data_IF_853203666513
#
_entry.id   IF_853203666513
#
_cell.length_a   1.000
_cell.length_b   1.000
_cell.length_c   1.000
_cell.angle_alpha   90.00
_cell.angle_beta   90.00
_cell.angle_gamma   90.00
#
_symmetry.space_group_name_H-M   'P 1'
#
loop_
_entity.id
_entity.type
_entity.pdbx_description
1 polymer ?
#
# COMPACT_ATOMS: atom_id res chain seq x y z
N UNK A 1 31.86 9.42 19.42
CA UNK A 1 30.96 8.58 20.64
C UNK A 1 29.72 8.35 20.35
N UNK A 2 29.73 7.94 18.48
CA UNK A 2 28.90 7.42 17.47
C UNK A 2 28.11 6.04 17.33
N UNK A 3 29.57 5.16 17.84
CA UNK A 3 29.21 3.88 17.78
C UNK A 3 28.20 3.03 18.17
N UNK A 4 28.21 3.83 19.79
CA UNK A 4 26.95 3.46 20.55
C UNK A 4 25.60 3.81 20.65
N UNK A 5 25.66 4.90 19.80
CA UNK A 5 24.20 5.11 19.63
C UNK A 5 23.70 4.41 18.73
N UNK A 6 24.44 4.03 17.50
CA UNK A 6 24.13 3.21 16.01
C UNK A 6 23.78 1.94 16.49
N UNK A 7 24.02 1.52 17.68
CA UNK A 7 24.29 -0.18 18.28
C UNK A 7 22.67 -0.06 19.30
N UNK A 8 22.38 0.91 19.94
CA UNK A 8 21.23 1.25 20.28
C UNK A 8 19.89 1.46 19.72
N UNK A 9 19.94 1.58 18.50
CA UNK A 9 19.12 1.42 17.31
C UNK A 9 18.78 -0.19 16.84
N UNK A 10 19.67 -0.77 16.48
CA UNK A 10 20.13 -2.03 16.15
C UNK A 10 19.32 -2.78 17.56
N UNK A 11 19.59 -3.07 18.91
CA UNK A 11 19.20 -3.44 20.28
C UNK A 11 17.90 -3.46 20.72
N UNK A 12 17.10 -2.86 19.88
CA UNK A 12 15.87 -2.90 19.73
C UNK A 12 15.58 -4.46 19.59
N UNK A 13 14.88 -5.12 20.97
CA UNK A 13 14.48 -6.39 20.43
C UNK A 13 13.19 -6.06 19.64
N UNK A 14 12.98 -6.36 18.58
CA UNK A 14 12.27 -6.80 17.38
C UNK A 14 10.98 -7.57 18.35
N UNK A 15 10.47 -6.60 18.86
CA UNK A 15 9.12 -7.49 19.75
C UNK A 15 8.27 -8.49 18.47
N UNK A 16 7.93 -9.48 19.18
CA UNK A 16 6.66 -10.08 18.59
C UNK A 16 5.48 -9.20 17.55
N UNK A 17 5.47 -8.41 18.07
CA UNK A 17 4.57 -7.49 17.00
C UNK A 17 5.21 -6.92 15.97
N UNK A 18 6.61 -6.61 16.54
CA UNK A 18 6.93 -5.69 14.77
C UNK A 18 7.34 -7.24 13.74
N UNK A 19 7.50 -8.35 14.22
CA UNK A 19 7.69 -10.13 13.48
C UNK A 19 6.60 -9.94 12.56
N UNK A 20 5.44 -9.87 14.04
CA UNK A 20 4.20 -10.01 13.00
C UNK A 20 3.70 -8.92 11.66
N UNK A 21 4.15 -7.84 12.31
CA UNK A 21 3.43 -6.62 11.46
C UNK A 21 4.69 -6.98 10.15
N UNK A 22 5.74 -7.38 9.83
CA UNK A 22 6.57 -7.52 9.06
C UNK A 22 6.23 -8.74 8.11
N UNK A 23 5.86 -9.57 8.72
CA UNK A 23 4.85 -10.50 7.90
C UNK A 23 4.27 -10.42 7.64
N UNK A 24 2.89 -9.51 8.08
CA UNK A 24 1.78 -8.60 7.35
C UNK A 24 2.27 -7.99 6.10
N UNK A 25 3.02 -7.31 6.30
CA UNK A 25 3.39 -6.16 4.90
C UNK A 25 4.33 -7.55 3.74
N UNK A 26 5.08 -8.45 4.12
CA UNK A 26 5.51 -9.19 3.11
C UNK A 26 4.37 -9.68 2.28
N UNK A 27 3.25 -10.43 3.23
CA UNK A 27 2.13 -11.00 2.62
C UNK A 27 1.27 -9.91 1.56
N UNK A 28 1.35 -8.72 1.99
CA UNK A 28 0.78 -7.63 1.13
C UNK A 28 1.53 -7.19 -0.14
N UNK A 29 2.88 -7.39 -0.35
CA UNK A 29 3.50 -6.93 -1.29
C UNK A 29 3.58 -8.05 -1.84
N UNK A 30 3.42 -9.46 -1.61
CA UNK A 30 3.01 -10.54 -2.78
C UNK A 30 1.74 -10.40 -3.20
N UNK A 31 0.47 -9.99 -2.46
CA UNK A 31 -0.73 -10.07 -2.95
C UNK A 31 -0.57 -8.63 -4.09
N UNK A 32 0.27 -7.58 -3.71
CA UNK A 32 -0.08 -6.04 -4.84
C UNK A 32 0.99 -6.63 -6.36
N UNK A 33 1.81 -8.06 -5.89
CA UNK A 33 2.81 -8.56 -7.33
C UNK A 33 2.44 -9.35 -7.97
N UNK A 34 1.43 -9.95 -7.28
CA UNK A 34 0.76 -11.00 -7.98
C UNK A 34 -0.06 -10.31 -9.15
N UNK A 35 -0.13 -11.28 -10.47
CA UNK A 35 -0.32 -10.86 -11.95
C UNK A 35 -2.12 -11.27 -11.53
N UNK A 36 -2.66 -11.77 -11.12
CA UNK A 36 -4.00 -11.96 -11.21
C UNK A 36 -4.44 -10.22 -10.44
N UNK A 37 -4.15 -9.97 -9.44
CA UNK A 37 -4.21 -8.87 -8.58
C UNK A 37 -3.94 -7.57 -9.18
N UNK A 38 -2.91 -7.49 -10.37
CA UNK A 38 -2.47 -6.55 -11.03
C UNK A 38 -3.36 -6.18 -12.16
N UNK A 39 -3.88 -7.51 -12.97
CA UNK A 39 -4.68 -7.89 -13.80
C UNK A 39 -6.10 -7.28 -13.09
N UNK A 40 -7.02 -7.67 -12.53
CA UNK A 40 -8.01 -6.95 -11.62
C UNK A 40 -7.88 -5.71 -11.55
N UNK A 41 -6.67 -4.93 -11.05
CA UNK A 41 -6.68 -3.21 -10.59
C UNK A 41 -6.61 -2.53 -12.08
N UNK A 42 -5.95 -2.69 -13.07
CA UNK A 42 -5.91 -2.64 -14.73
C UNK A 42 -7.13 -2.79 -15.34
N UNK A 43 -7.69 -3.75 -14.99
CA UNK A 43 -9.46 -3.78 -15.74
C UNK A 43 -10.20 -2.53 -14.65
N UNK A 44 -9.93 -2.52 -13.72
CA UNK A 44 -11.11 -1.19 -12.83
C UNK A 44 -10.41 -0.13 -13.28
N UNK A 45 -8.90 0.20 -13.65
CA UNK A 45 -8.39 1.59 -14.17
C UNK A 45 -9.26 1.72 -15.46
N UNK A 46 -8.68 0.62 -16.52
CA UNK A 46 -9.01 0.79 -17.84
C UNK A 46 -10.59 1.24 -17.83
N UNK A 47 -11.68 0.81 -17.12
CA UNK A 47 -12.98 0.96 -17.00
C UNK A 47 -13.67 2.37 -16.73
N UNK A 48 -12.53 2.97 -15.57
CA UNK A 48 -12.56 4.31 -14.84
C UNK A 48 -11.59 5.38 -15.06
N UNK A 49 -10.91 5.18 -15.65
CA UNK A 49 -9.72 6.47 -16.09
C UNK A 49 -10.32 7.59 -16.83
N UNK A 50 -11.32 7.33 -17.33
CA UNK A 50 -11.68 8.04 -18.14
C UNK A 50 -12.93 9.58 -17.45
N UNK A 51 -13.20 8.64 -16.12
CA UNK A 51 -14.45 9.53 -15.27
C UNK A 51 -13.83 10.54 -14.33
N UNK A 52 -12.09 10.67 -14.33
CA UNK A 52 -11.75 11.01 -13.47
C UNK A 52 -10.50 12.40 -14.20
N UNK A 53 -11.32 13.65 -13.89
CA UNK A 53 -10.45 14.80 -14.31
C UNK A 53 -9.54 15.05 -13.57
N UNK A 54 -8.63 16.26 -14.53
CA UNK A 54 -7.22 16.50 -13.35
C UNK A 54 -7.94 18.03 -13.15
N UNK A 55 -8.70 18.46 -12.04
CA UNK A 55 -9.30 19.16 -11.65
C UNK A 55 -9.57 19.73 -10.28
N UNK A 56 -9.55 20.56 -9.65
CA UNK A 56 -9.74 20.45 -7.95
C UNK A 56 -11.40 20.11 -7.91
N UNK A 57 -12.09 20.29 -7.99
CA UNK A 57 -13.07 19.74 -7.79
C UNK A 57 -13.17 18.22 -8.37
N UNK A 58 -14.08 17.54 -7.16
CA UNK A 58 -14.03 16.37 -7.45
C UNK A 58 -15.98 15.84 -7.40
N UNK A 59 -16.14 15.11 -8.93
CA UNK A 59 -17.38 14.74 -9.21
C UNK A 59 -17.54 13.91 -8.34
N UNK A 60 -19.31 14.20 -8.58
CA UNK A 60 -20.33 13.53 -7.37
C UNK A 60 -20.18 11.65 -7.80
N UNK A 61 -19.80 11.74 -8.77
CA UNK A 61 -19.49 10.05 -9.30
C UNK A 61 -18.07 9.58 -9.19
N UNK A 62 -17.46 10.11 -8.59
CA UNK A 62 -16.22 9.21 -7.59
C UNK A 62 -16.39 8.55 -6.84
N UNK A 63 -17.30 8.91 -5.63
CA UNK A 63 -18.09 8.09 -4.53
C UNK A 63 -18.69 6.79 -5.27
N UNK A 64 -19.69 6.82 -5.88
CA UNK A 64 -20.08 5.37 -6.39
C UNK A 64 -18.75 4.39 -6.84
N UNK A 65 -17.61 5.30 -7.52
CA UNK A 65 -16.56 4.12 -8.13
C UNK A 65 -15.86 3.85 -7.18
N UNK A 66 -15.28 4.59 -5.86
CA UNK A 66 -14.64 4.14 -5.07
C UNK A 66 -14.88 3.27 -3.57
N UNK A 67 -16.51 3.35 -3.87
CA UNK A 67 -16.86 2.55 -2.55
C UNK A 67 -17.48 1.14 -3.42
N UNK A 68 -17.06 0.95 -4.40
CA UNK A 68 -17.26 -0.23 -5.58
C UNK A 68 -15.93 -1.03 -6.33
#
# INVERSE_FOLDING_TARGET
>A
MDALEEESFALSISSASDAEFDAVVGYLEDIIMDDEFQLLQRNFLDKYYQEFEDTEENKLTYAPIFFF
#
